data_IF_353343270780
#
_entry.id   IF_353343270780
#
_cell.length_a   1.000
_cell.length_b   1.000
_cell.length_c   1.000
_cell.angle_alpha   90.00
_cell.angle_beta   90.00
_cell.angle_gamma   90.00
#
_symmetry.space_group_name_H-M   'P 1'
#
loop_
_entity.id
_entity.type
_entity.pdbx_description
1 polymer ?
#
# COMPACT_ATOMS: atom_id res chain seq x y z
N UNK A 1 -9.79 -8.63 -3.45
CA UNK A 1 -9.83 -8.12 -4.60
C UNK A 1 -9.22 -9.56 -4.87
N UNK A 2 -9.03 -9.64 -6.51
CA UNK A 2 -8.12 -10.82 -6.96
C UNK A 2 -7.02 -10.24 -8.14
N UNK A 3 -5.94 -10.73 -7.96
CA UNK A 3 -4.65 -10.25 -9.07
C UNK A 3 -4.90 -11.80 -10.04
N UNK A 4 -5.14 -11.22 -11.17
CA UNK A 4 -5.44 -12.35 -12.31
C UNK A 4 -3.92 -11.94 -13.67
N UNK A 5 -3.48 -13.16 -14.48
CA UNK A 5 -2.88 -13.00 -15.41
C UNK A 5 -1.10 -13.25 -14.94
N UNK A 6 -1.14 -13.11 -13.70
CA UNK A 6 0.44 -12.85 -13.34
C UNK A 6 0.57 -11.28 -13.22
N UNK A 7 2.27 -11.30 -13.26
CA UNK A 7 2.48 -9.99 -12.62
C UNK A 7 1.90 -8.68 -13.22
N UNK A 8 1.99 -8.47 -14.40
CA UNK A 8 1.40 -7.35 -14.98
C UNK A 8 0.04 -7.77 -15.83
N UNK A 9 -0.89 -8.65 -14.75
CA UNK A 9 -1.95 -8.74 -14.54
C UNK A 9 -2.68 -7.74 -13.59
N UNK A 10 -4.64 -7.74 -14.09
CA UNK A 10 -4.94 -6.61 -13.43
C UNK A 10 -5.85 -7.31 -12.17
N UNK A 11 -6.24 -6.61 -11.25
CA UNK A 11 -6.78 -6.13 -9.82
C UNK A 11 -8.02 -6.50 -10.09
N UNK A 12 -9.23 -7.23 -10.04
CA UNK A 12 -10.59 -7.38 -10.08
C UNK A 12 -10.64 -6.90 -8.46
N UNK A 13 -12.00 -6.48 -8.20
CA UNK A 13 -13.02 -6.19 -7.41
C UNK A 13 -13.34 -7.24 -6.42
N UNK A 14 -14.21 -7.76 -5.56
CA UNK A 14 -14.86 -8.57 -5.10
C UNK A 14 -16.32 -8.67 -5.66
N UNK A 15 -17.20 -7.25 -6.00
CA UNK A 15 -18.01 -6.69 -6.99
C UNK A 15 -18.01 -7.91 -8.60
N UNK A 16 -16.87 -7.99 -9.00
CA UNK A 16 -16.90 -8.98 -10.30
C UNK A 16 -16.21 -11.10 -9.56
N UNK A 17 -16.48 -11.15 -8.88
CA UNK A 17 -15.94 -12.44 -8.62
C UNK A 17 -17.15 -12.99 -9.70
N UNK A 18 -17.85 -13.25 -10.08
CA UNK A 18 -19.01 -13.99 -10.72
C UNK A 18 -18.27 -14.20 -12.31
N UNK A 19 -17.35 -12.83 -12.90
CA UNK A 19 -16.56 -13.04 -14.17
C UNK A 19 -16.18 -13.93 -14.70
N UNK A 20 -16.64 -14.47 -15.64
CA UNK A 20 -16.36 -15.92 -16.39
C UNK A 20 -14.23 -15.82 -16.64
N UNK A 21 -13.65 -16.93 -15.96
CA UNK A 21 -12.56 -16.97 -16.45
C UNK A 21 -12.33 -17.19 -18.06
N UNK A 22 -12.72 -16.67 -18.46
CA UNK A 22 -12.12 -16.83 -19.93
C UNK A 22 -11.06 -15.32 -20.64
N UNK A 23 -10.93 -15.58 -21.43
CA UNK A 23 -9.94 -14.11 -22.18
C UNK A 23 -10.46 -12.68 -22.46
N UNK A 24 -11.82 -13.20 -23.20
CA UNK A 24 -12.54 -11.75 -23.48
C UNK A 24 -13.02 -10.97 -22.11
N UNK A 25 -13.66 -12.10 -21.44
CA UNK A 25 -13.96 -11.22 -20.11
C UNK A 25 -13.15 -10.45 -19.38
N UNK A 26 -11.85 -11.48 -19.38
CA UNK A 26 -10.87 -10.81 -17.86
C UNK A 26 -10.31 -9.56 -18.88
N UNK A 27 -9.97 -9.79 -20.03
CA UNK A 27 -9.70 -8.44 -20.77
C UNK A 27 -10.28 -7.44 -20.62
N UNK A 28 -11.59 -7.47 -20.53
CA UNK A 28 -12.64 -6.62 -20.82
C UNK A 28 -12.86 -5.50 -19.15
N UNK A 29 -13.00 -6.58 -18.14
CA UNK A 29 -12.56 -6.33 -16.53
C UNK A 29 -10.74 -5.62 -16.49
N UNK A 30 -9.91 -5.36 -17.75
CA UNK A 30 -9.05 -5.03 -17.28
C UNK A 30 -7.90 -5.43 -16.95
N UNK A 31 -7.98 -7.31 -16.72
CA UNK A 31 -7.28 -7.75 -16.22
C UNK A 31 -6.83 -9.00 -17.29
N UNK A 32 -6.45 -9.94 -17.20
CA UNK A 32 -6.04 -10.95 -18.18
C UNK A 32 -5.92 -12.50 -17.47
N UNK A 33 -6.61 -13.47 -18.56
CA UNK A 33 -5.86 -14.72 -17.98
C UNK A 33 -4.44 -15.04 -17.90
N UNK A 34 -3.60 -14.54 -19.01
CA UNK A 34 -1.91 -15.06 -18.70
C UNK A 34 -1.79 -16.43 -18.16
N UNK A 35 -0.98 -16.77 -17.48
CA UNK A 35 -0.79 -18.30 -16.86
C UNK A 35 -1.81 -18.94 -15.90
N UNK A 36 -3.11 -18.15 -16.05
CA UNK A 36 -4.11 -18.99 -14.78
C UNK A 36 -3.75 -18.48 -13.52
N UNK A 37 -2.62 -18.24 -13.69
CA UNK A 37 -1.84 -17.64 -12.07
C UNK A 37 -2.72 -16.36 -11.18
N UNK A 38 -3.46 -16.77 -9.92
CA UNK A 38 -4.94 -16.05 -9.33
C UNK A 38 -3.82 -15.70 -8.02
N UNK A 39 -3.66 -14.23 -7.34
CA UNK A 39 -3.16 -13.90 -6.47
C UNK A 39 -4.55 -13.00 -5.39
N UNK A 40 -5.32 -14.09 -4.49
CA UNK A 40 -6.48 -13.11 -3.73
C UNK A 40 -5.89 -12.28 -2.46
N UNK A 41 -6.63 -11.27 -2.43
CA UNK A 41 -6.17 -10.66 -1.48
C UNK A 41 -7.21 -10.14 -0.45
N UNK A 42 -7.54 -9.77 0.90
CA UNK A 42 -8.16 -8.95 1.68
C UNK A 42 -8.33 -8.13 2.11
N UNK A 43 -9.10 -7.50 2.83
CA UNK A 43 -9.17 -5.74 3.42
C UNK A 43 -7.70 -5.14 4.10
N UNK A 44 -7.08 -6.25 4.40
CA UNK A 44 -6.05 -5.81 5.45
C UNK A 44 -4.36 -5.74 4.17
N UNK A 45 -5.09 -5.63 2.85
CA UNK A 45 -4.09 -5.28 1.45
C UNK A 45 -4.31 -4.15 1.05
N UNK A 46 -3.53 -3.40 1.27
CA UNK A 46 -3.31 -2.13 0.59
C UNK A 46 -3.35 -2.14 -1.12
N UNK A 47 -4.07 -1.99 -1.69
CA UNK A 47 -4.15 -1.82 -3.25
C UNK A 47 -3.30 -1.00 -3.96
N UNK A 48 -3.18 0.09 -3.34
CA UNK A 48 -2.10 1.31 -3.99
C UNK A 48 -0.16 0.23 -3.78
N UNK A 49 0.12 -0.08 -2.27
CA UNK A 49 1.31 -0.58 -2.23
C UNK A 49 1.08 -1.95 -3.32
N UNK A 50 0.33 -2.91 -3.32
CA UNK A 50 -0.21 -4.28 -4.42
C UNK A 50 0.42 -3.70 -5.51
N UNK A 51 -0.18 -2.85 -6.17
CA UNK A 51 -0.08 -1.98 -7.51
C UNK A 51 1.64 -1.93 -7.95
N UNK A 52 1.85 -1.15 -6.83
CA UNK A 52 3.60 -0.60 -7.07
C UNK A 52 4.29 -1.86 -6.54
N UNK A 53 3.71 -2.90 -6.17
CA UNK A 53 4.51 -4.07 -5.80
C UNK A 53 4.82 -4.89 -7.26
N UNK A 54 4.21 -4.95 -7.75
CA UNK A 54 3.67 -5.64 -9.43
C UNK A 54 4.71 -5.49 -10.23
N UNK A 55 4.32 -3.60 -9.98
CA UNK A 55 4.91 -2.96 -10.93
C UNK A 55 6.59 -2.95 -11.05
N UNK A 56 7.29 -2.68 -9.88
CA UNK A 56 8.13 -2.74 -9.63
C UNK A 56 9.26 -4.27 -10.24
N UNK A 57 8.29 -5.25 -9.26
CA UNK A 57 8.66 -6.78 -10.40
C UNK A 57 9.07 -6.48 -11.87
N UNK A 58 7.61 -6.29 -12.65
CA UNK A 58 7.49 -6.17 -14.11
C UNK A 58 8.40 -5.42 -14.30
N UNK A 59 8.66 -3.83 -13.75
CA UNK A 59 10.08 -3.41 -14.57
C UNK A 59 10.95 -3.61 -13.92
N UNK A 60 11.87 -4.88 -13.20
CA UNK A 60 12.74 -5.31 -13.27
C UNK A 60 13.21 -6.76 -14.19
N UNK A 61 11.84 -7.05 -13.99
CA UNK A 61 12.00 -8.09 -15.45
C UNK A 61 11.96 -7.28 -17.38
N UNK A 62 12.08 -6.28 -16.83
CA UNK A 62 11.62 -5.47 -18.53
C UNK A 62 12.95 -5.68 -19.12
N UNK A 63 12.90 -6.04 -20.66
CA UNK A 63 14.13 -6.80 -21.55
C UNK A 63 14.82 -4.92 -21.60
N UNK A 64 14.32 -4.07 -21.26
CA UNK A 64 15.08 -2.66 -22.06
C UNK A 64 15.09 -2.43 -23.09
N UNK A 65 14.53 -2.62 -23.93
CA UNK A 65 14.55 -2.29 -25.58
C UNK A 65 13.57 -1.00 -26.07
N UNK A 66 12.08 -1.43 -25.19
CA UNK A 66 10.84 0.01 -25.72
C UNK A 66 11.66 1.10 -24.39
N UNK A 67 11.79 2.12 -24.71
CA UNK A 67 11.63 3.49 -23.99
C UNK A 67 10.41 3.83 -23.01
N UNK A 68 9.09 3.32 -23.95
CA UNK A 68 8.38 3.79 -23.39
C UNK A 68 8.07 2.87 -22.28
N UNK A 69 7.89 1.46 -22.26
CA UNK A 69 7.78 0.42 -21.10
C UNK A 69 8.87 0.63 -19.88
N UNK A 70 10.68 0.79 -20.67
CA UNK A 70 11.53 1.34 -19.71
C UNK A 70 11.13 2.82 -18.40
N UNK A 71 11.40 3.43 -19.46
CA UNK A 71 10.94 4.62 -18.65
C UNK A 71 10.09 5.51 -17.81
N UNK A 72 8.66 4.85 -18.96
CA UNK A 72 7.27 4.92 -18.42
C UNK A 72 6.97 4.01 -17.07
N UNK A 73 7.17 2.82 -16.78
CA UNK A 73 7.06 2.49 -15.53
C UNK A 73 7.77 2.52 -14.74
N UNK A 74 9.55 2.89 -14.98
CA UNK A 74 9.57 3.85 -13.94
C UNK A 74 9.55 4.85 -12.93
N UNK A 75 8.95 5.68 -14.27
CA UNK A 75 8.24 7.42 -13.62
C UNK A 75 6.64 6.74 -12.84
N UNK A 76 5.96 5.34 -13.73
CA UNK A 76 4.66 5.24 -12.69
C UNK A 76 5.25 4.59 -11.30
N UNK A 77 6.22 3.85 -11.31
CA UNK A 77 6.77 3.44 -10.04
C UNK A 77 7.31 4.46 -8.81
N UNK A 78 7.99 5.21 -9.77
CA UNK A 78 8.06 6.73 -8.79
C UNK A 78 7.27 7.45 -7.88
N UNK A 79 6.34 7.60 -9.05
CA UNK A 79 4.74 8.10 -8.36
C UNK A 79 4.34 7.00 -7.29
N UNK A 80 4.06 6.16 -7.52
CA UNK A 80 3.54 5.62 -6.71
C UNK A 80 4.62 5.05 -5.39
N UNK A 81 5.16 5.45 -5.63
CA UNK A 81 6.36 5.61 -4.44
C UNK A 81 6.25 6.59 -3.35
N UNK A 82 6.41 7.14 -4.31
CA UNK A 82 5.54 9.10 -4.01
C UNK A 82 4.02 8.62 -2.93
N UNK A 83 2.95 8.33 -3.63
CA UNK A 83 1.37 8.18 -3.04
C UNK A 83 1.91 7.31 -1.63
N UNK A 84 2.37 6.03 -2.07
CA UNK A 84 2.69 5.44 -0.54
C UNK A 84 3.69 5.83 0.66
N UNK A 85 4.66 6.79 0.32
CA UNK A 85 5.86 7.29 1.46
C UNK A 85 4.32 8.92 1.92
N UNK A 86 3.38 8.97 1.44
CA UNK A 86 2.79 10.37 1.82
C UNK A 86 2.86 11.56 0.67
N UNK A 87 3.94 11.28 0.29
CA UNK A 87 4.80 12.34 -0.86
C UNK A 87 3.27 12.58 -2.06
N UNK A 88 2.45 12.04 -2.14
CA UNK A 88 1.60 12.29 -3.68
C UNK A 88 0.99 13.59 -3.55
N UNK A 89 0.83 13.72 -4.77
CA UNK A 89 0.21 14.84 -5.34
C UNK A 89 -1.38 14.67 -5.74
N UNK A 90 -2.25 15.50 -5.50
CA UNK A 90 -3.63 15.67 -6.48
C UNK A 90 -3.39 15.26 -8.13
N UNK A 91 -2.79 15.56 -8.60
CA UNK A 91 -1.90 15.47 -10.11
C UNK A 91 -1.74 13.76 -10.46
N UNK A 92 -1.57 12.86 -9.13
CA UNK A 92 -0.32 11.89 -9.90
C UNK A 92 -1.27 10.71 -10.44
N UNK A 93 -2.47 10.52 -9.61
CA UNK A 93 -3.90 10.06 -10.33
C UNK A 93 -3.78 9.74 -11.73
N UNK A 94 -4.08 11.07 -12.24
CA UNK A 94 -4.42 11.45 -13.69
C UNK A 94 -2.87 10.96 -14.17
N UNK A 95 -1.85 11.83 -14.07
CA UNK A 95 -0.72 11.21 -14.77
C UNK A 95 -0.09 9.65 -14.83
N UNK A 96 -0.49 8.95 -13.70
CA UNK A 96 -0.61 7.19 -14.00
C UNK A 96 -1.39 7.22 -14.57
N UNK A 97 -2.68 7.38 -15.03
CA UNK A 97 -3.39 6.72 -16.26
C UNK A 97 -2.98 7.32 -17.71
N UNK A 98 -2.56 8.59 -17.67
CA UNK A 98 -1.87 8.66 -19.23
C UNK A 98 -0.44 8.30 -19.21
N UNK A 99 -0.03 8.21 -18.38
CA UNK A 99 2.03 7.36 -18.57
C UNK A 99 0.91 5.66 -18.68
N UNK A 100 0.17 5.09 -18.24
CA UNK A 100 -0.13 3.44 -18.09
C UNK A 100 -0.62 3.72 -19.64
N UNK A 101 -1.55 4.34 -20.46
CA UNK A 101 -2.05 4.43 -21.70
C UNK A 101 -0.58 4.77 -22.77
N UNK A 102 0.29 5.72 -22.48
CA UNK A 102 1.15 5.94 -23.30
C UNK A 102 2.31 4.40 -23.81
N UNK A 103 2.12 3.70 -22.40
CA UNK A 103 3.30 2.75 -22.29
C UNK A 103 2.38 1.54 -23.07
N UNK A 104 0.84 1.04 -22.81
CA UNK A 104 0.20 0.22 -23.38
C UNK A 104 0.51 0.46 -25.10
N UNK A 105 0.50 1.78 -25.24
CA UNK A 105 0.31 1.69 -26.98
C UNK A 105 2.09 1.71 -27.63
N UNK A 106 2.64 1.82 -26.45
CA UNK A 106 4.14 2.83 -27.07
C UNK A 106 4.89 1.51 -27.14
N UNK A 107 4.54 0.00 -26.39
CA UNK A 107 5.48 -1.16 -26.19
C UNK A 107 5.70 -2.22 -27.43
N UNK A 108 6.57 -2.62 -27.26
CA UNK A 108 6.93 -3.88 -28.85
C UNK A 108 5.99 -5.24 -27.81
N UNK A 109 6.38 -5.07 -26.84
CA UNK A 109 6.04 -6.81 -26.88
C UNK A 109 4.64 -6.92 -25.56
N UNK A 110 4.35 -8.24 -25.49
CA UNK A 110 2.79 -8.10 -24.26
C UNK A 110 3.35 -7.87 -22.94
N UNK A 111 4.56 -8.39 -22.44
CA UNK A 111 4.69 -7.39 -20.84
C UNK A 111 4.76 -6.05 -21.18
N UNK A 112 5.40 -5.28 -21.98
CA UNK A 112 5.24 -3.76 -21.64
C UNK A 112 3.60 -3.10 -22.07
N UNK A 113 2.75 -4.11 -22.82
CA UNK A 113 2.01 -3.65 -23.23
C UNK A 113 0.62 -3.63 -21.81
N UNK A 114 1.38 -4.70 -20.45
CA UNK A 114 0.20 -5.10 -20.06
C UNK A 114 0.91 -5.07 -18.73
N UNK A 115 2.05 -4.30 -18.55
CA UNK A 115 3.34 -3.68 -17.06
C UNK A 115 2.06 -2.77 -16.90
N UNK A 116 1.03 -1.74 -17.38
CA UNK A 116 0.47 -0.62 -16.51
C UNK A 116 -1.02 -1.33 -15.76
N UNK A 117 -1.19 -2.86 -15.77
CA UNK A 117 -2.53 -3.08 -15.85
C UNK A 117 -3.00 -2.99 -14.69
N UNK A 118 -2.18 -3.45 -13.41
CA UNK A 118 -1.98 -3.75 -11.90
C UNK A 118 -2.63 -1.91 -11.40
N UNK A 119 -1.71 -1.55 -11.90
CA UNK A 119 -1.65 -0.01 -12.04
C UNK A 119 -3.03 0.84 -12.38
N UNK A 120 -3.47 0.33 -13.53
CA UNK A 120 -4.82 1.02 -14.10
C UNK A 120 -6.09 0.69 -13.99
N UNK A 121 -6.04 -0.53 -13.16
CA UNK A 121 -7.40 -1.51 -12.93
C UNK A 121 -7.66 -1.17 -11.15
N UNK A 122 -5.84 -0.79 -10.09
CA UNK A 122 -6.15 -0.55 -9.08
C UNK A 122 -6.77 0.68 -8.69
N UNK A 123 -6.18 2.14 -9.85
CA UNK A 123 -7.01 3.32 -10.04
C UNK A 123 -8.52 3.18 -10.59
N UNK A 124 -9.41 2.27 -11.38
CA UNK A 124 -10.34 2.07 -11.26
C UNK A 124 -11.35 1.59 -10.85
N UNK A 125 -10.91 0.82 -9.66
CA UNK A 125 -11.68 -0.08 -9.07
C UNK A 125 -11.86 0.36 -7.47
N UNK A 126 -10.21 0.64 -6.84
CA UNK A 126 -10.45 1.17 -5.68
C UNK A 126 -9.40 2.67 -5.53
N UNK A 127 -10.03 3.58 -6.47
CA UNK A 127 -9.79 4.90 -6.63
C UNK A 127 -9.55 5.41 -5.13
N UNK A 128 -10.52 5.28 -4.16
CA UNK A 128 -11.00 5.60 -2.37
C UNK A 128 -9.42 5.53 -2.04
N UNK A 129 -8.67 4.18 -2.25
CA UNK A 129 -7.53 4.26 -1.35
C UNK A 129 -6.24 5.20 -1.87
N UNK A 130 -6.25 5.25 -3.11
CA UNK A 130 -5.24 6.54 -3.35
C UNK A 130 -5.43 8.26 -3.11
N UNK A 131 -6.90 8.17 -3.10
CA UNK A 131 -7.70 9.28 -2.59
C UNK A 131 -7.04 9.54 -1.08
N UNK A 132 -7.13 8.90 0.07
CA UNK A 132 -6.80 8.36 1.02
C UNK A 132 -5.49 8.98 1.38
N UNK A 133 -4.75 8.07 0.77
CA UNK A 133 -2.81 7.93 0.64
C UNK A 133 -2.86 9.60 0.10
N UNK A 134 -3.60 10.35 -0.77
CA UNK A 134 -2.77 11.75 -1.66
C UNK A 134 -3.96 12.65 -0.66
N UNK A 135 -4.61 12.90 -0.07
CA UNK A 135 -5.59 14.09 0.45
C UNK A 135 -5.53 13.65 1.88
N UNK A 136 -5.92 12.56 2.41
CA UNK A 136 -5.97 11.90 4.17
C UNK A 136 -4.55 12.04 4.65
N UNK A 137 -3.34 11.55 3.39
CA UNK A 137 -2.27 11.21 4.09
C UNK A 137 -2.55 9.69 4.83
N UNK A 138 -3.29 8.61 4.90
CA UNK A 138 -3.66 7.62 5.52
C UNK A 138 -3.48 6.24 4.60
N UNK A 139 -3.01 5.39 5.38
CA UNK A 139 -3.42 3.96 4.08
C UNK A 139 -4.12 3.16 5.14
N UNK A 140 -5.55 3.26 4.67
CA UNK A 140 -7.10 2.25 5.40
C UNK A 140 -6.35 1.36 5.59
N UNK A 141 -5.81 0.47 4.98
CA UNK A 141 -5.27 -1.32 5.14
C UNK A 141 -3.85 -1.22 6.15
N UNK A 142 -3.33 0.01 6.66
CA UNK A 142 -2.19 -0.09 7.63
C UNK A 142 -0.81 -0.18 7.23
N UNK A 143 -0.66 -0.67 5.76
CA UNK A 143 0.37 -1.32 5.39
C UNK A 143 1.56 -0.66 4.79
N UNK A 144 1.33 0.93 4.71
CA UNK A 144 2.21 1.95 4.35
C UNK A 144 2.68 2.60 5.49
N UNK A 145 4.02 2.43 6.02
CA UNK A 145 4.69 2.60 6.85
C UNK A 145 4.86 4.34 7.27
N UNK A 146 4.67 5.24 6.16
CA UNK A 146 4.16 6.21 6.32
C UNK A 146 3.32 7.43 6.30
N UNK A 147 2.08 6.20 6.39
CA UNK A 147 0.85 6.67 6.63
C UNK A 147 0.04 5.97 7.40
N UNK A 148 1.03 5.28 8.38
CA UNK A 148 0.51 4.86 10.04
C UNK A 148 1.11 5.73 10.90
N UNK A 149 0.08 4.88 12.40
CA UNK A 149 0.98 5.28 13.50
C UNK A 149 0.15 4.11 14.71
N UNK A 150 1.49 4.77 15.84
CA UNK A 150 1.22 3.28 16.37
C UNK A 150 0.65 4.06 17.63
N UNK A 151 -0.23 3.38 18.49
CA UNK A 151 -0.67 4.25 19.78
C UNK A 151 -0.84 3.23 20.95
N UNK A 152 -0.57 3.86 22.13
CA UNK A 152 -0.74 2.96 23.26
C UNK A 152 -2.32 3.28 24.32
N UNK A 153 -3.26 2.03 24.10
CA UNK A 153 -4.18 2.52 24.79
C UNK A 153 -4.11 2.27 26.19
N UNK A 154 -4.68 4.12 26.78
CA UNK A 154 -4.37 3.79 28.51
C UNK A 154 -5.18 2.95 29.16
N UNK A 155 -6.56 2.59 29.07
CA UNK A 155 -7.55 1.92 29.92
C UNK A 155 -6.86 0.36 29.90
N UNK A 156 -5.92 -0.10 28.53
CA UNK A 156 -5.74 -1.18 28.56
C UNK A 156 -3.70 -1.50 28.95
N UNK A 157 -3.00 -0.53 28.77
CA UNK A 157 -2.09 -0.71 29.35
C UNK A 157 -1.63 -0.63 31.06
N UNK A 158 -0.92 -1.45 31.35
CA UNK A 158 -0.63 -2.41 32.55
C UNK A 158 0.89 -1.87 33.23
N UNK A 159 1.62 -0.90 32.10
CA UNK A 159 3.21 -0.45 32.23
C UNK A 159 4.02 -1.53 32.52
N UNK A 160 3.68 -2.59 32.21
CA UNK A 160 4.53 -3.50 32.00
C UNK A 160 6.29 -3.18 31.68
N UNK A 161 6.53 -2.42 30.87
CA UNK A 161 7.85 -2.06 30.21
C UNK A 161 8.50 -2.26 29.29
N UNK A 162 7.45 -3.66 29.06
CA UNK A 162 7.97 -4.51 27.40
C UNK A 162 8.35 -3.59 26.17
N UNK A 163 7.60 -2.84 25.59
CA UNK A 163 7.43 -1.95 24.74
C UNK A 163 8.42 -1.03 25.01
N UNK A 164 9.11 -0.41 26.08
CA UNK A 164 9.44 0.77 26.27
C UNK A 164 10.98 0.20 26.26
N UNK A 165 11.50 -1.08 26.80
CA UNK A 165 12.89 -1.68 26.15
C UNK A 165 12.82 -1.87 25.13
N UNK A 166 12.01 -2.69 24.35
CA UNK A 166 11.93 -3.29 22.96
C UNK A 166 12.17 -1.94 21.89
N UNK A 167 11.75 -0.57 22.49
CA UNK A 167 11.75 0.70 21.14
C UNK A 167 12.98 0.41 20.61
N UNK A 168 13.56 0.29 19.79
CA UNK A 168 14.94 0.61 19.17
C UNK A 168 15.40 1.94 19.12
N UNK A 169 14.12 3.06 18.87
CA UNK A 169 14.67 4.69 18.70
C UNK A 169 14.11 5.20 20.19
N UNK A 170 14.06 4.16 21.21
CA UNK A 170 13.43 5.09 22.24
C UNK A 170 12.27 5.97 22.59
N UNK A 171 11.27 5.71 21.36
CA UNK A 171 10.48 6.69 21.29
C UNK A 171 9.17 6.57 22.23
N UNK A 172 9.12 5.39 23.25
CA UNK A 172 8.04 5.29 24.42
C UNK A 172 8.19 6.41 25.62
N UNK A 173 7.51 7.03 25.85
CA UNK A 173 7.95 7.55 27.40
C UNK A 173 6.74 7.17 27.89
N UNK A 174 7.37 6.75 29.34
CA UNK A 174 6.45 6.10 30.44
C UNK A 174 7.66 5.32 31.66
N UNK A 175 6.80 4.76 32.47
CA UNK A 175 8.15 3.68 33.59
C UNK A 175 6.79 3.25 34.35
N UNK A 176 7.33 2.80 35.94
CA UNK A 176 6.45 1.68 36.42
C UNK A 176 5.29 1.88 36.90
N UNK A 177 4.31 1.70 36.60
CA UNK A 177 2.87 2.18 37.03
C UNK A 177 2.40 3.76 36.55
N UNK A 178 3.34 3.97 35.07
CA UNK A 178 3.14 4.98 34.44
C UNK A 178 2.41 4.38 32.86
N UNK A 179 0.99 4.79 32.54
CA UNK A 179 0.62 4.36 31.22
C UNK A 179 2.13 4.77 30.30
N UNK A 180 2.18 4.08 29.44
CA UNK A 180 3.50 4.77 28.41
C UNK A 180 2.77 5.55 26.70
N UNK A 181 3.50 6.44 26.35
CA UNK A 181 3.33 7.30 25.42
C UNK A 181 4.19 7.00 24.27
N UNK A 182 3.59 6.43 23.03
CA UNK A 182 4.66 6.52 22.19
C UNK A 182 4.50 8.83 21.51
N UNK A 183 6.02 8.97 21.60
CA UNK A 183 6.35 9.96 20.81
C UNK A 183 6.37 9.76 19.43
N UNK A 184 5.65 10.31 18.75
CA UNK A 184 5.10 9.88 17.41
C UNK A 184 6.38 10.76 16.16
N UNK A 185 7.09 11.91 17.00
CA UNK A 185 8.59 12.48 16.13
C UNK A 185 9.53 12.18 16.03
N UNK A 186 9.55 11.01 17.40
CA UNK A 186 10.94 9.80 17.02
C UNK A 186 10.58 8.43 16.99
N UNK A 187 9.33 8.28 16.92
CA UNK A 187 8.60 6.73 16.56
C UNK A 187 8.82 6.58 14.58
N UNK A 188 9.66 5.53 14.40
CA UNK A 188 10.12 5.00 13.24
C UNK A 188 9.02 4.39 12.29
N UNK A 189 8.12 4.17 13.34
CA UNK A 189 7.09 3.31 12.77
C UNK A 189 6.86 1.79 12.57
N UNK A 190 8.12 1.47 13.41
CA UNK A 190 8.68 -0.27 13.34
C UNK A 190 7.84 -1.43 13.87
N UNK A 191 6.82 -1.02 14.63
CA UNK A 191 5.62 -2.04 14.68
C UNK A 191 6.45 -2.91 15.93
N UNK A 192 7.37 -2.68 16.36
CA UNK A 192 7.87 -3.17 17.61
C UNK A 192 7.24 -3.38 18.76
N UNK A 193 6.91 -1.87 19.41
CA UNK A 193 5.78 -2.01 20.12
C UNK A 193 4.47 -3.21 20.04
N UNK A 194 3.82 -2.73 18.83
CA UNK A 194 2.63 -3.64 18.83
C UNK A 194 2.76 -5.44 18.99
N UNK A 195 3.94 -5.97 18.28
CA UNK A 195 4.31 -7.11 18.48
C UNK A 195 4.84 -7.66 19.69
N UNK A 196 5.31 -6.92 20.62
CA UNK A 196 6.16 -7.45 21.95
C UNK A 196 4.80 -6.93 22.82
N UNK A 197 3.65 -6.24 22.51
CA UNK A 197 2.60 -6.02 23.70
C UNK A 197 1.96 -7.66 24.07
N UNK A 198 2.04 -7.73 25.49
CA UNK A 198 1.17 -8.81 25.88
C UNK A 198 -0.08 -9.09 25.36
N UNK A 199 -0.11 -10.09 24.68
CA UNK A 199 -1.74 -10.42 23.98
C UNK A 199 -2.88 -10.03 25.34
N UNK A 200 -2.80 -10.49 26.07
CA UNK A 200 -3.67 -10.30 27.47
C UNK A 200 -4.17 -9.47 27.76
N UNK A 201 -3.05 -7.85 27.34
CA UNK A 201 -3.10 -6.50 27.39
C UNK A 201 -3.82 -5.87 26.26
N UNK A 202 -3.18 -6.16 24.66
CA UNK A 202 -3.67 -5.85 23.56
C UNK A 202 -3.88 -4.43 23.81
N UNK A 203 -2.69 -3.73 24.22
CA UNK A 203 -2.55 -2.00 24.56
C UNK A 203 -2.03 -1.23 23.54
N UNK A 204 -1.58 -2.15 22.49
CA UNK A 204 -1.05 -0.77 21.02
C UNK A 204 -1.97 -1.14 19.87
N UNK A 205 -2.31 -0.66 19.18
CA UNK A 205 -2.78 -0.69 17.93
C UNK A 205 -2.42 0.39 16.88
N UNK A 206 -2.26 0.07 15.72
CA UNK A 206 -1.91 0.26 14.38
C UNK A 206 -3.40 1.38 13.68
N UNK A 207 -3.01 2.50 13.87
CA UNK A 207 -3.77 3.40 12.92
C UNK A 207 -3.85 4.09 11.94
N UNK A 208 -4.77 4.36 10.75
CA UNK A 208 -4.22 4.94 9.54
C UNK A 208 -3.88 6.70 9.81
N UNK A 209 -3.25 6.85 9.12
CA UNK A 209 -2.91 8.05 9.66
C UNK A 209 -1.43 8.78 10.26
N UNK A 210 -0.80 10.18 10.22
CA UNK A 210 -0.16 10.78 11.25
C UNK A 210 -0.94 11.11 12.39
N UNK A 211 -0.25 10.76 13.38
CA UNK A 211 -0.72 11.31 14.77
C UNK A 211 0.23 12.05 14.83
N UNK A 212 -0.11 13.78 15.21
CA UNK A 212 1.04 14.43 15.88
C UNK A 212 0.75 14.36 17.61
N UNK A 213 2.03 14.79 17.94
CA UNK A 213 2.35 14.78 19.50
C UNK A 213 1.24 15.83 20.48
N UNK A 214 0.47 16.71 19.56
CA UNK A 214 -0.91 17.24 19.95
C UNK A 214 -1.83 16.51 20.97
N UNK A 215 -1.84 15.29 21.56
CA UNK A 215 -2.88 14.60 21.96
C UNK A 215 -2.38 14.74 23.86
N UNK A 216 -1.93 15.93 24.24
CA UNK A 216 -2.20 16.22 26.22
C UNK A 216 -3.12 17.39 26.02
N UNK A 217 -4.65 17.09 25.78
CA UNK A 217 -5.82 18.01 26.72
C UNK A 217 -7.06 17.46 26.42
N UNK A 218 -7.48 16.84 26.53
CA UNK A 218 -9.24 16.42 26.62
C UNK A 218 -8.97 15.56 28.05
#
# INVERSE_FOLDING_TARGET
AVQTGGPSGGCLPAELLDTPVDFDSLTDAGAMMGSGGMVVVDEDTCMVDLARYFLDFTQKESCGQCSLCVLGTLQMLDILNSITEGRGRPEDVDLLMELGEAIKMGSICGLGQTAPNPVLTTIRYFREEYEAHIYERKCPARVCKDLISYRILPDKCKACMICLRECPVQAIAGGKKQIHVIDQDNCTRCGVCLDVCPERFSAVECIPGRLNNTLHSA
#
